data_IF_892940272467
#
_entry.id   IF_892940272467
#
_cell.length_a   1.000
_cell.length_b   1.000
_cell.length_c   1.000
_cell.angle_alpha   90.00
_cell.angle_beta   90.00
_cell.angle_gamma   90.00
#
_symmetry.space_group_name_H-M   'P 1'
#
loop_
_entity.id
_entity.type
_entity.pdbx_description
1 polymer ?
#
# COMPACT_ATOMS: atom_id res chain seq x y z
N UNK A 1 -29.14 -25.18 23.38
CA UNK A 1 -28.25 -23.91 22.51
C UNK A 1 -27.61 -24.30 21.16
N UNK A 2 -28.03 -23.80 20.06
CA UNK A 2 -26.84 -24.41 18.77
C UNK A 2 -25.42 -23.38 19.53
N UNK A 3 -24.33 -24.35 19.37
CA UNK A 3 -22.69 -23.31 19.02
C UNK A 3 -22.58 -22.44 18.19
N UNK A 4 -22.98 -21.45 18.58
CA UNK A 4 -22.78 -19.74 17.13
C UNK A 4 -21.64 -20.01 17.10
N UNK A 5 -21.23 -19.77 15.85
CA UNK A 5 -19.87 -19.43 15.58
C UNK A 5 -19.74 -18.03 15.39
N UNK A 6 -19.14 -17.33 16.60
CA UNK A 6 -18.95 -16.05 16.58
C UNK A 6 -17.04 -15.88 15.74
N UNK A 7 -17.76 -14.34 15.21
CA UNK A 7 -16.03 -13.85 14.48
C UNK A 7 -16.16 -12.49 15.28
N UNK A 8 -14.83 -12.08 15.59
CA UNK A 8 -14.58 -10.56 15.63
C UNK A 8 -14.02 -9.82 14.63
N UNK A 9 -14.50 -8.69 14.19
CA UNK A 9 -13.39 -7.80 13.23
C UNK A 9 -13.09 -6.44 14.25
N UNK A 10 -12.45 -6.51 14.14
CA UNK A 10 -11.74 -4.82 14.72
C UNK A 10 -11.06 -3.92 13.21
N UNK A 11 -11.15 -2.70 13.25
CA UNK A 11 -10.67 -1.73 12.71
C UNK A 11 -10.05 -0.20 13.37
N UNK A 12 -9.17 -0.17 12.20
CA UNK A 12 -8.92 1.69 12.63
C UNK A 12 -9.31 2.75 11.43
N UNK A 13 -9.80 3.48 11.52
CA UNK A 13 -10.21 4.91 10.38
C UNK A 13 -10.11 5.87 10.77
N UNK A 14 -8.74 6.93 10.10
CA UNK A 14 -8.36 6.40 8.93
C UNK A 14 -6.94 5.15 9.17
N UNK A 15 -6.91 4.53 8.40
CA UNK A 15 -5.58 3.30 8.56
C UNK A 15 -4.31 3.49 8.53
N UNK A 16 -4.42 5.23 7.99
CA UNK A 16 -3.07 5.69 8.04
C UNK A 16 -2.27 6.70 9.05
N UNK A 17 -0.96 6.54 9.90
CA UNK A 17 -0.75 7.70 10.85
C UNK A 17 -0.67 8.94 9.97
N UNK A 18 -1.03 10.22 11.11
CA UNK A 18 -1.18 10.82 10.73
C UNK A 18 -0.93 12.10 11.25
N UNK A 19 0.34 12.81 11.86
CA UNK A 19 0.86 13.23 12.72
C UNK A 19 -0.22 15.00 13.06
N UNK A 20 -0.63 15.07 11.67
CA UNK A 20 -1.44 16.35 11.82
C UNK A 20 -2.78 16.24 11.93
N UNK A 21 -3.35 14.47 12.08
CA UNK A 21 -4.81 14.48 11.89
C UNK A 21 -4.81 14.06 13.79
N UNK A 22 -5.03 14.06 14.44
CA UNK A 22 -4.81 13.30 15.54
C UNK A 22 -6.51 12.29 15.94
N UNK A 23 -7.20 12.58 15.09
CA UNK A 23 -8.61 11.87 14.99
C UNK A 23 -9.00 10.51 14.66
N UNK A 24 -8.68 9.92 15.04
CA UNK A 24 -8.94 8.35 14.45
C UNK A 24 -10.36 7.50 15.05
N UNK A 25 -11.06 6.20 14.97
CA UNK A 25 -11.99 5.61 14.81
C UNK A 25 -11.36 4.20 14.98
N UNK A 26 -11.82 3.68 16.48
CA UNK A 26 -11.34 2.43 16.61
C UNK A 26 -12.82 1.37 16.72
N UNK A 27 -13.20 0.52 15.32
CA UNK A 27 -14.23 -0.47 15.21
C UNK A 27 -14.43 -1.98 15.68
N UNK A 28 -15.53 -2.25 16.67
CA UNK A 28 -15.17 -3.56 16.53
C UNK A 28 -17.00 -4.20 16.76
N UNK A 29 -16.92 -5.13 16.09
CA UNK A 29 -17.86 -6.01 15.55
C UNK A 29 -18.10 -7.79 16.25
N UNK A 30 -18.88 -7.79 16.87
CA UNK A 30 -18.74 -9.52 16.70
C UNK A 30 -20.52 -9.75 16.44
N UNK A 31 -20.10 -10.56 15.34
CA UNK A 31 -20.85 -11.81 14.57
C UNK A 31 -20.95 -13.12 14.64
N UNK A 32 -22.19 -13.58 13.95
CA UNK A 32 -22.11 -14.65 14.19
C UNK A 32 -21.83 -15.43 12.62
N UNK A 33 -20.59 -15.76 12.34
CA UNK A 33 -20.09 -16.92 11.42
C UNK A 33 -20.57 -17.71 9.86
N UNK A 34 -21.59 -17.60 10.26
CA UNK A 34 -22.27 -18.50 9.07
C UNK A 34 -23.82 -17.77 8.32
N UNK A 35 -23.81 -16.57 9.40
CA UNK A 35 -24.76 -15.85 8.67
C UNK A 35 -24.27 -14.18 8.57
N UNK A 36 -23.47 -13.65 9.37
CA UNK A 36 -23.05 -12.75 9.53
C UNK A 36 -23.84 -11.56 10.26
N UNK A 37 -25.08 -11.97 11.08
CA UNK A 37 -25.71 -11.46 11.91
C UNK A 37 -24.74 -11.07 12.74
N UNK A 38 -25.74 -9.59 12.97
CA UNK A 38 -24.56 -8.92 14.28
C UNK A 38 -24.98 -9.69 15.73
N UNK A 39 -23.98 -9.54 16.51
CA UNK A 39 -24.46 -10.31 17.85
C UNK A 39 -25.08 -8.82 18.44
N UNK A 40 -26.02 -8.53 19.52
CA UNK A 40 -26.08 -7.21 20.26
C UNK A 40 -25.65 -7.51 21.35
N UNK A 41 -26.08 -6.23 22.21
CA UNK A 41 -25.65 -6.60 23.67
C UNK A 41 -24.23 -7.01 24.06
N UNK A 42 -23.48 -6.48 23.43
CA UNK A 42 -22.29 -7.23 24.17
C UNK A 42 -20.96 -6.15 24.99
N UNK A 43 -20.55 -6.94 25.76
CA UNK A 43 -19.70 -6.23 26.99
C UNK A 43 -18.07 -6.72 26.21
N UNK A 44 -16.84 -5.85 26.23
CA UNK A 44 -15.84 -6.33 26.02
C UNK A 44 -14.62 -5.57 27.13
N UNK A 45 -13.99 -6.26 27.82
CA UNK A 45 -12.98 -6.06 28.09
C UNK A 45 -11.75 -5.77 27.03
N UNK A 46 -11.18 -4.62 26.54
CA UNK A 46 -10.29 -4.57 25.30
C UNK A 46 -9.01 -3.57 26.02
N UNK A 47 -7.46 -4.53 25.91
CA UNK A 47 -6.68 -3.65 26.17
C UNK A 47 -5.69 -3.61 24.63
N UNK A 48 -5.34 -2.44 24.62
CA UNK A 48 -4.57 -2.61 23.59
C UNK A 48 -2.86 -1.83 24.13
N UNK A 49 -1.82 -2.53 22.99
CA UNK A 49 -0.72 -2.52 23.55
C UNK A 49 0.20 -2.02 22.26
N UNK A 50 1.39 -0.54 22.38
CA UNK A 50 2.21 -0.75 21.22
C UNK A 50 3.62 -0.96 22.05
N UNK A 51 4.36 -1.65 21.02
CA UNK A 51 5.79 -1.93 21.30
C UNK A 51 6.00 -2.74 22.48
N UNK A 52 4.75 -3.59 22.82
CA UNK A 52 4.78 -4.46 25.05
C UNK A 52 4.59 -3.70 25.69
N UNK A 53 4.15 -2.41 26.17
CA UNK A 53 3.26 -1.37 26.26
C UNK A 53 2.20 -1.21 26.15
N UNK A 54 1.41 -1.32 27.90
CA UNK A 54 0.18 -1.20 27.65
C UNK A 54 -0.36 0.32 27.50
N UNK A 55 -1.46 0.80 26.35
CA UNK A 55 -2.05 1.64 26.21
C UNK A 55 -2.93 2.33 26.85
N UNK A 56 -3.80 1.09 26.66
CA UNK A 56 -5.32 1.49 27.75
C UNK A 56 -5.98 -0.05 28.45
N UNK A 57 -6.07 -0.44 29.21
CA UNK A 57 -6.96 -1.39 29.32
C UNK A 57 -8.52 -1.58 30.07
N UNK A 58 -9.65 -1.76 29.56
CA UNK A 58 -10.67 -0.75 29.71
C UNK A 58 -12.06 -1.68 29.15
N UNK A 59 -13.47 -2.08 30.17
CA UNK A 59 -14.52 -2.54 29.79
C UNK A 59 -15.19 -1.27 28.81
N UNK A 60 -15.57 -1.82 27.59
CA UNK A 60 -16.35 -0.88 26.52
C UNK A 60 -18.09 -2.08 26.62
N UNK A 61 -18.87 -1.05 26.27
CA UNK A 61 -20.36 -1.99 26.06
C UNK A 61 -20.61 -1.32 24.68
N UNK A 62 -21.38 -1.86 23.76
CA UNK A 62 -22.44 -1.22 22.45
C UNK A 62 -23.51 -2.34 22.38
N UNK A 63 -24.75 -1.92 22.86
CA UNK A 63 -26.27 -2.05 22.69
C UNK A 63 -26.60 -3.02 21.07
N UNK A 64 -25.72 -2.34 19.86
CA UNK A 64 -26.20 -2.48 18.64
C UNK A 64 -25.51 -3.73 18.53
N UNK A 65 -24.18 -4.20 19.44
CA UNK A 65 -22.75 -5.42 18.40
C UNK A 65 -21.98 -4.17 17.67
N UNK A 66 -22.02 -3.08 17.65
CA UNK A 66 -20.96 -2.49 16.41
C UNK A 66 -20.88 -1.43 17.82
N UNK A 67 -19.69 -1.40 18.42
CA UNK A 67 -18.74 -0.40 19.04
C UNK A 67 -18.08 0.53 18.31
N UNK A 68 -18.42 1.52 18.52
CA UNK A 68 -17.32 2.41 17.95
C UNK A 68 -16.96 3.98 18.56
N UNK A 69 -15.07 3.53 18.99
CA UNK A 69 -14.65 4.79 19.41
C UNK A 69 -14.07 5.88 18.87
N UNK A 70 -14.73 7.28 19.29
CA UNK A 70 -13.72 8.01 18.33
C UNK A 70 -12.53 8.16 19.49
N UNK A 71 -10.83 7.97 18.96
CA UNK A 71 -10.11 8.29 19.51
C UNK A 71 -9.30 9.93 19.10
N UNK A 72 -9.15 10.25 19.97
CA UNK A 72 -8.07 11.87 20.15
C UNK A 72 -7.12 12.00 20.46
N UNK A 73 -5.95 11.79 19.90
CA UNK A 73 -4.41 11.39 20.43
C UNK A 73 -3.96 12.99 20.74
N UNK A 74 -3.27 12.86 22.12
CA UNK A 74 -2.80 14.19 22.25
C UNK A 74 -1.72 13.75 23.42
N UNK A 75 -0.92 15.06 23.79
CA UNK A 75 0.01 14.63 24.90
C UNK A 75 -0.24 14.86 26.37
N UNK A 76 -1.62 14.53 26.67
CA UNK A 76 -1.92 13.72 28.22
C UNK A 76 -1.26 12.48 28.64
N UNK A 77 -1.10 12.60 29.81
CA UNK A 77 -0.26 11.53 30.65
C UNK A 77 -1.31 10.32 30.33
N UNK A 78 -2.08 10.17 30.80
CA UNK A 78 -2.97 9.67 30.96
C UNK A 78 -4.06 9.32 30.10
N UNK A 79 -5.07 7.74 29.65
CA UNK A 79 -5.92 7.33 28.93
C UNK A 79 -7.08 8.27 29.52
N UNK A 80 -8.15 9.32 28.88
CA UNK A 80 -9.30 9.75 29.56
C UNK A 80 -10.29 9.41 28.61
N UNK A 81 -11.75 8.86 29.28
CA UNK A 81 -12.70 8.46 28.44
C UNK A 81 -14.32 9.21 28.68
N UNK A 82 -14.44 9.55 27.85
CA UNK A 82 -15.85 10.62 27.76
C UNK A 82 -16.88 9.69 27.19
N UNK A 83 -17.78 9.50 27.84
CA UNK A 83 -18.97 8.34 27.53
C UNK A 83 -20.06 8.08 29.08
N UNK A 84 -20.89 7.11 28.77
CA UNK A 84 -21.36 6.78 30.17
C UNK A 84 -21.51 4.94 30.71
N UNK A 85 -21.48 4.67 31.39
CA UNK A 85 -20.96 3.59 31.43
C UNK A 85 -23.01 2.61 32.16
N UNK A 86 -22.33 1.23 31.42
CA UNK A 86 -23.69 0.42 31.72
C UNK A 86 -23.95 -0.21 32.82
N UNK A 87 -24.81 -0.46 33.13
CA UNK A 87 -25.23 -0.30 35.38
C UNK A 87 -25.13 -1.76 35.87
N UNK A 88 -24.76 -2.88 35.00
CA UNK A 88 -23.83 -4.45 35.00
C UNK A 88 -23.15 -4.66 35.17
N UNK A 89 -21.60 -4.56 34.22
CA UNK A 89 -20.27 -4.54 33.93
C UNK A 89 -19.70 -3.34 33.88
N UNK A 90 -20.27 -2.15 33.93
CA UNK A 90 -19.74 -0.87 33.59
C UNK A 90 -19.13 -0.37 32.92
N UNK A 91 -19.24 -1.16 31.94
CA UNK A 91 -18.77 -1.01 30.22
C UNK A 91 -18.95 0.43 29.85
N UNK A 92 -17.84 1.20 29.21
CA UNK A 92 -17.73 2.36 28.76
C UNK A 92 -18.83 2.46 27.50
N UNK A 93 -20.01 3.35 27.19
CA UNK A 93 -20.87 3.16 25.94
C UNK A 93 -20.91 4.62 25.46
N UNK A 94 -21.78 5.00 24.13
CA UNK A 94 -21.95 6.17 24.08
C UNK A 94 -23.01 7.03 24.91
N UNK A 95 -23.33 7.98 24.80
CA UNK A 95 -24.64 8.73 25.22
C UNK A 95 -25.11 8.87 24.19
N UNK A 96 -26.47 8.48 23.87
CA UNK A 96 -27.69 9.31 22.62
C UNK A 96 -27.61 10.07 22.64
N UNK A 97 -26.65 11.28 23.32
CA UNK A 97 -26.44 12.66 22.27
C UNK A 97 -24.89 13.03 21.88
N UNK A 98 -24.01 11.90 22.06
CA UNK A 98 -22.90 12.09 22.46
C UNK A 98 -21.84 10.47 21.89
N UNK A 99 -20.98 11.12 21.31
CA UNK A 99 -19.96 9.01 21.11
C UNK A 99 -19.21 9.16 22.26
N UNK A 100 -18.45 7.83 21.98
CA UNK A 100 -17.97 7.50 22.95
C UNK A 100 -16.53 8.26 22.51
N UNK A 101 -15.95 8.76 23.39
CA UNK A 101 -14.49 9.28 23.08
C UNK A 101 -13.12 8.86 24.11
N UNK A 102 -12.44 8.81 23.37
CA UNK A 102 -11.05 8.36 24.32
C UNK A 102 -9.71 9.45 23.89
N UNK A 103 -9.27 10.34 24.87
CA UNK A 103 -7.86 10.92 24.47
C UNK A 103 -7.22 10.98 25.54
N UNK A 104 -6.02 10.88 24.85
CA UNK A 104 -4.47 10.64 25.52
C UNK A 104 -3.48 10.10 24.61
N UNK A 105 -2.24 9.63 24.50
CA UNK A 105 -1.16 9.19 23.80
C UNK A 105 -2.03 7.76 23.50
N UNK A 106 -2.63 7.76 22.54
CA UNK A 106 -2.89 6.45 21.77
C UNK A 106 -2.53 6.03 20.90
N UNK A 107 -2.62 6.83 19.86
CA UNK A 107 -1.87 6.42 18.54
C UNK A 107 -0.86 7.63 18.19
N UNK A 108 0.37 7.76 18.84
CA UNK A 108 1.39 8.43 18.79
C UNK A 108 2.07 8.33 17.48
N UNK A 109 2.52 6.56 16.73
CA UNK A 109 3.14 6.27 16.11
C UNK A 109 2.31 5.86 15.19
N UNK A 110 2.89 5.36 13.57
CA UNK A 110 2.00 3.95 13.15
C UNK A 110 3.08 3.45 13.32
N UNK A 111 2.65 1.72 12.67
CA UNK A 111 3.41 0.36 13.07
C UNK A 111 2.06 -0.31 13.60
N UNK A 112 2.48 -1.73 14.00
CA UNK A 112 1.73 -2.45 14.76
C UNK A 112 1.41 -2.38 16.18
N UNK A 113 0.21 -2.40 16.70
CA UNK A 113 -0.86 -2.51 17.96
C UNK A 113 -1.46 -3.66 18.27
N UNK A 114 -0.62 -4.15 19.18
CA UNK A 114 -1.27 -5.25 19.72
C UNK A 114 -2.56 -5.42 20.62
N UNK A 115 -3.40 -6.21 20.31
CA UNK A 115 -4.82 -6.26 21.62
C UNK A 115 -5.03 -7.54 21.76
N UNK A 116 -5.92 -7.39 23.07
CA UNK A 116 -6.41 -8.64 23.79
C UNK A 116 -7.89 -8.26 24.31
N UNK A 117 -8.94 -8.68 23.54
CA UNK A 117 -10.07 -8.81 24.10
C UNK A 117 -11.00 -9.97 24.29
N UNK A 118 -11.23 -9.52 25.21
CA UNK A 118 -12.51 -10.58 26.03
C UNK A 118 -13.59 -10.41 26.11
N UNK A 119 -14.79 -11.43 25.89
CA UNK A 119 -16.04 -11.08 25.27
C UNK A 119 -16.58 -11.03 27.31
N UNK A 120 -17.51 -10.67 27.58
CA UNK A 120 -18.22 -10.75 28.87
C UNK A 120 -19.35 -10.85 29.19
N UNK A 121 -20.26 -10.68 27.91
CA UNK A 121 -21.73 -10.88 28.04
C UNK A 121 -22.00 -10.32 26.33
N UNK A 122 -23.24 -11.21 26.13
CA UNK A 122 -23.56 -10.79 24.26
C UNK A 122 -25.00 -11.57 24.56
N UNK A 123 -25.69 -11.12 23.44
CA UNK A 123 -26.94 -10.53 23.37
C UNK A 123 -28.22 -10.38 24.80
N UNK A 124 -27.18 -10.16 25.68
CA UNK A 124 -28.40 -9.69 26.51
C UNK A 124 -27.34 -8.78 27.71
N UNK A 125 -27.15 -7.85 28.42
CA UNK A 125 -26.32 -7.16 29.31
C UNK A 125 -26.26 -8.17 30.80
N UNK A 126 -27.55 -8.86 31.11
CA UNK A 126 -27.63 -9.88 31.96
C UNK A 126 -26.77 -11.44 31.52
N UNK A 127 -26.74 -11.37 30.12
CA UNK A 127 -25.91 -12.72 30.14
C UNK A 127 -24.68 -12.75 29.51
N UNK A 128 -23.72 -13.17 31.18
CA UNK A 128 -22.33 -12.91 31.39
C UNK A 128 -21.83 -14.39 31.10
N UNK A 129 -20.65 -14.33 30.65
CA UNK A 129 -20.38 -15.20 29.65
C UNK A 129 -19.03 -15.37 31.39
N UNK A 130 -19.50 -16.98 31.63
CA UNK A 130 -18.62 -17.58 32.72
C UNK A 130 -17.03 -18.17 31.89
N UNK A 131 -17.16 -18.48 30.91
CA UNK A 131 -15.97 -18.79 30.10
C UNK A 131 -14.98 -17.54 29.78
N UNK A 132 -14.21 -18.34 29.77
CA UNK A 132 -12.73 -16.57 29.01
C UNK A 132 -12.57 -17.09 27.97
N UNK A 133 -13.56 -16.18 27.18
CA UNK A 133 -13.14 -16.14 25.84
C UNK A 133 -12.30 -14.83 25.13
N UNK A 134 -11.13 -15.41 25.07
CA UNK A 134 -9.93 -14.20 25.03
C UNK A 134 -9.85 -14.17 23.54
N UNK A 135 -9.53 -13.27 22.65
CA UNK A 135 -9.00 -13.09 21.02
C UNK A 135 -7.63 -11.72 21.39
N UNK A 136 -6.59 -12.89 21.01
CA UNK A 136 -5.38 -12.02 20.92
C UNK A 136 -4.96 -11.73 19.76
N UNK A 137 -4.38 -10.57 18.49
CA UNK A 137 -4.26 -10.33 17.86
C UNK A 137 -3.64 -8.83 17.60
N UNK A 138 -3.65 -8.33 16.65
CA UNK A 138 -2.82 -7.23 16.47
C UNK A 138 -3.48 -6.54 14.65
N UNK A 139 -3.48 -4.94 14.94
CA UNK A 139 -3.86 -4.03 13.50
C UNK A 139 -2.93 -3.19 13.46
N UNK A 140 -2.29 -2.78 12.35
CA UNK A 140 -1.55 -1.99 11.93
C UNK A 140 -2.05 -0.85 11.87
N UNK A 141 -0.92 0.11 11.47
CA UNK A 141 -1.44 1.45 11.35
C UNK A 141 -0.44 1.83 10.03
N UNK A 142 -0.50 2.55 8.98
CA UNK A 142 0.26 2.16 7.74
C UNK A 142 0.96 3.47 8.11
N UNK A 143 2.42 3.52 8.02
CA UNK A 143 3.43 4.53 8.53
C UNK A 143 4.03 5.19 7.11
N UNK A 144 3.99 6.25 7.11
CA UNK A 144 4.96 6.85 5.58
C UNK A 144 6.46 7.54 6.14
N UNK A 145 7.33 7.33 5.78
CA UNK A 145 8.93 7.69 5.91
C UNK A 145 9.58 7.97 4.71
N UNK A 146 10.33 9.34 5.25
CA UNK A 146 10.88 9.77 4.13
C UNK A 146 12.38 9.50 4.67
N UNK A 147 13.34 9.32 3.08
CA UNK A 147 14.62 9.12 3.42
C UNK A 147 15.00 9.63 2.49
N UNK A 148 16.27 10.78 2.49
CA UNK A 148 16.76 11.72 1.69
C UNK A 148 18.09 10.75 0.85
N UNK A 149 18.68 10.06 -0.39
CA UNK A 149 19.47 9.54 -0.72
C UNK A 149 20.24 10.52 -1.93
N UNK A 150 21.48 9.77 -2.62
CA UNK A 150 21.73 10.40 -4.00
C UNK A 150 21.95 9.81 -4.80
N UNK A 151 21.69 10.15 -6.02
CA UNK A 151 22.21 9.68 -7.23
C UNK A 151 23.05 9.92 -7.64
N UNK A 152 23.55 9.70 -8.85
CA UNK A 152 24.94 9.41 -9.46
C UNK A 152 25.75 10.23 -9.31
N UNK A 153 25.13 11.43 -9.82
CA UNK A 153 25.34 13.03 -10.03
C UNK A 153 25.27 13.68 -8.39
N UNK A 154 25.33 13.10 -7.23
CA UNK A 154 25.16 13.37 -6.10
C UNK A 154 24.23 14.37 -6.03
N UNK A 155 23.03 14.42 -6.67
CA UNK A 155 21.85 15.24 -6.54
C UNK A 155 21.03 14.56 -5.36
N UNK A 156 20.48 15.40 -4.68
CA UNK A 156 19.40 14.31 -3.20
C UNK A 156 18.21 14.26 -3.75
N UNK A 157 17.78 13.42 -3.79
CA UNK A 157 16.38 12.78 -3.91
C UNK A 157 15.57 12.37 -2.85
N UNK A 158 14.35 12.40 -2.71
CA UNK A 158 13.32 11.78 -1.31
C UNK A 158 13.01 10.57 -1.63
N UNK A 159 13.34 9.26 -1.35
CA UNK A 159 12.33 8.02 -1.13
C UNK A 159 11.50 8.37 -0.19
N UNK A 160 9.87 7.48 -0.60
CA UNK A 160 9.36 7.46 0.59
C UNK A 160 8.18 5.95 0.62
N UNK A 161 8.88 5.72 1.88
CA UNK A 161 8.59 4.48 2.47
C UNK A 161 7.38 4.30 2.59
N UNK A 162 6.31 3.17 2.72
CA UNK A 162 4.79 3.38 3.08
C UNK A 162 4.78 2.23 3.60
N UNK A 163 4.81 1.47 4.78
CA UNK A 163 4.89 0.11 5.47
C UNK A 163 3.14 -0.21 6.14
N UNK A 164 2.80 -1.06 5.65
CA UNK A 164 1.21 -1.37 6.09
C UNK A 164 1.07 -2.22 6.85
N UNK A 165 2.33 -2.78 7.71
CA UNK A 165 2.69 -3.79 8.49
C UNK A 165 3.33 -3.12 10.06
N UNK A 166 4.74 -3.07 10.17
CA UNK A 166 4.80 -1.99 11.61
C UNK A 166 5.73 -1.05 11.26
N UNK A 167 7.04 -0.18 11.78
CA UNK A 167 7.48 0.91 11.63
C UNK A 167 8.78 0.35 10.82
N UNK A 168 9.27 1.19 9.98
CA UNK A 168 10.10 0.85 8.64
C UNK A 168 11.76 1.46 10.10
N UNK A 169 12.61 0.31 9.79
CA UNK A 169 13.85 0.78 10.55
C UNK A 169 14.81 0.04 9.97
N UNK A 170 16.49 0.84 10.40
CA UNK A 170 17.67 0.11 9.33
C UNK A 170 17.67 0.79 7.91
N UNK A 171 17.21 2.27 7.55
CA UNK A 171 17.08 2.25 6.47
C UNK A 171 18.76 2.70 5.74
N UNK A 172 18.81 2.11 4.58
CA UNK A 172 20.02 2.58 3.72
C UNK A 172 20.22 2.31 2.49
N UNK A 173 20.43 3.10 1.59
CA UNK A 173 20.77 3.19 0.35
C UNK A 173 22.07 2.51 -0.17
N UNK A 174 22.55 1.90 -0.96
CA UNK A 174 24.10 1.86 -1.23
C UNK A 174 23.63 1.36 -2.47
N UNK A 175 24.63 1.39 -3.64
CA UNK A 175 24.83 0.77 -4.88
C UNK A 175 23.56 0.83 -5.60
N UNK A 176 22.69 1.49 -5.45
CA UNK A 176 21.32 1.76 -6.15
C UNK A 176 20.85 0.68 -5.58
N UNK A 177 21.03 0.39 -4.32
CA UNK A 177 20.10 -0.64 -3.79
C UNK A 177 19.08 0.02 -2.78
N UNK A 178 17.92 -0.37 -2.76
CA UNK A 178 17.62 0.19 -1.06
C UNK A 178 17.62 -0.79 -0.17
N UNK A 179 17.93 -1.02 0.72
CA UNK A 179 17.65 -1.62 2.15
C UNK A 179 17.11 -1.18 3.50
N UNK A 180 16.19 -1.78 4.10
CA UNK A 180 15.22 -1.31 5.32
C UNK A 180 14.74 -2.80 5.55
N UNK A 181 14.47 -2.54 7.42
CA UNK A 181 14.10 -3.92 7.80
C UNK A 181 12.78 -3.18 8.69
N UNK A 182 12.31 -3.89 9.38
CA UNK A 182 10.90 -3.56 10.08
C UNK A 182 10.44 -4.80 10.94
N UNK A 183 10.17 -4.67 12.09
CA UNK A 183 10.10 -5.56 13.07
C UNK A 183 9.16 -6.99 12.88
N UNK A 184 9.73 -7.98 13.22
CA UNK A 184 8.38 -8.98 12.37
C UNK A 184 9.02 -10.68 13.46
N UNK A 185 8.07 -11.00 14.06
CA UNK A 185 8.35 -12.35 14.59
C UNK A 185 8.15 -13.57 14.04
N UNK A 186 9.22 -13.75 13.47
CA UNK A 186 8.81 -15.42 12.51
C UNK A 186 8.19 -16.69 13.10
N UNK A 187 8.31 -16.42 14.31
CA UNK A 187 7.70 -17.46 15.28
C UNK A 187 6.15 -17.36 15.55
N UNK A 188 5.67 -16.18 14.94
CA UNK A 188 4.23 -15.88 15.47
C UNK A 188 2.92 -17.08 14.65
N UNK A 189 2.08 -16.65 15.12
CA UNK A 189 0.73 -17.61 14.08
C UNK A 189 0.63 -16.83 12.70
N UNK A 190 1.08 -17.64 11.89
CA UNK A 190 1.07 -17.24 10.29
C UNK A 190 -0.47 -16.80 10.49
N UNK A 191 -1.23 -17.82 10.71
CA UNK A 191 -2.74 -17.66 10.45
C UNK A 191 -3.60 -16.54 10.34
N UNK A 192 -3.23 -15.58 10.99
CA UNK A 192 -3.69 -14.16 11.27
C UNK A 192 -3.22 -13.37 10.71
N UNK A 193 -2.02 -13.60 9.75
CA UNK A 193 -1.18 -12.23 8.70
C UNK A 193 -2.09 -13.00 7.45
N UNK A 194 -2.44 -11.73 6.79
CA UNK A 194 -2.87 -11.97 5.12
C UNK A 194 -1.58 -11.33 4.58
N UNK A 195 -0.99 -10.50 4.68
CA UNK A 195 -0.20 -10.34 3.61
C UNK A 195 1.11 -8.59 4.89
N UNK A 196 1.93 -9.39 3.68
CA UNK A 196 2.91 -7.99 4.24
C UNK A 196 3.49 -6.84 2.64
N UNK A 197 2.88 -6.06 3.30
CA UNK A 197 2.56 -4.99 1.91
C UNK A 197 3.76 -3.48 2.26
N UNK A 198 4.65 -3.19 1.30
CA UNK A 198 5.39 -2.23 1.34
C UNK A 198 5.30 -1.17 -0.02
N UNK A 199 4.78 -0.10 0.31
CA UNK A 199 5.69 0.57 -1.10
C UNK A 199 6.50 1.70 -0.75
N UNK A 200 7.10 1.73 -1.99
CA UNK A 200 8.30 2.33 -2.46
C UNK A 200 7.99 3.17 -3.37
N UNK A 201 7.90 4.42 -2.94
CA UNK A 201 7.62 5.81 -3.86
C UNK A 201 8.83 6.47 -4.59
N UNK A 202 9.18 6.41 -5.70
CA UNK A 202 10.75 7.03 -6.21
C UNK A 202 10.17 7.87 -7.32
N UNK A 203 10.58 9.46 -6.99
CA UNK A 203 10.42 10.24 -8.12
C UNK A 203 10.98 10.22 -9.25
N UNK A 204 10.52 10.82 -9.85
CA UNK A 204 10.16 10.51 -11.07
C UNK A 204 11.62 11.75 -11.89
N UNK A 205 12.14 12.32 -10.92
CA UNK A 205 13.16 13.04 -10.86
C UNK A 205 14.62 12.26 -10.45
N UNK A 206 14.25 10.54 -10.28
CA UNK A 206 15.69 9.95 -9.99
C UNK A 206 15.01 8.87 -10.78
N UNK A 207 16.52 9.29 -12.31
CA UNK A 207 16.35 8.03 -13.39
C UNK A 207 16.72 6.99 -12.93
N UNK A 208 18.08 6.96 -12.01
CA UNK A 208 18.88 5.47 -12.24
C UNK A 208 18.30 4.45 -11.44
N UNK A 209 17.16 4.97 -10.40
CA UNK A 209 16.43 3.76 -9.78
C UNK A 209 15.14 3.89 -10.67
N UNK A 210 14.96 4.43 -11.44
CA UNK A 210 13.49 3.94 -12.84
C UNK A 210 13.77 2.81 -13.01
N UNK A 211 12.87 1.91 -13.18
CA UNK A 211 13.19 0.61 -14.34
C UNK A 211 12.05 -0.22 -14.18
N UNK A 212 11.51 -0.69 -15.41
CA UNK A 212 10.68 -1.59 -15.48
C UNK A 212 10.61 -2.75 -14.63
N UNK A 213 11.54 -3.39 -13.98
CA UNK A 213 11.63 -4.18 -12.81
C UNK A 213 12.03 -4.04 -11.83
N UNK A 214 12.07 -4.36 -10.80
CA UNK A 214 13.15 -4.88 -9.59
C UNK A 214 13.18 -6.10 -9.26
N UNK A 215 13.92 -6.23 -8.54
CA UNK A 215 14.29 -7.39 -8.33
C UNK A 215 14.13 -7.07 -6.45
N UNK A 216 13.43 -7.88 -5.48
CA UNK A 216 13.24 -7.77 -4.28
C UNK A 216 14.06 -9.08 -3.72
N UNK A 217 14.44 -8.77 -1.80
CA UNK A 217 14.61 -9.70 -1.27
C UNK A 217 14.14 -10.02 0.47
N UNK A 218 13.66 -10.41 0.63
CA UNK A 218 13.29 -10.70 2.30
C UNK A 218 14.14 -11.40 2.81
N UNK A 219 14.64 -11.05 3.74
CA UNK A 219 16.18 -11.80 4.87
C UNK A 219 17.14 -12.52 4.15
N UNK A 220 17.12 -12.10 2.99
CA UNK A 220 18.11 -12.50 1.70
C UNK A 220 17.57 -13.54 0.21
N UNK A 221 16.54 -13.96 0.93
CA UNK A 221 15.42 -14.80 -0.24
C UNK A 221 14.64 -14.03 -1.67
N UNK A 222 15.40 -14.21 -2.17
CA UNK A 222 14.85 -13.50 -3.45
C UNK A 222 13.41 -13.44 -3.77
N UNK A 223 12.50 -12.71 -4.05
CA UNK A 223 11.01 -12.63 -3.86
C UNK A 223 10.49 -13.03 -5.39
N UNK A 224 9.36 -13.70 -5.34
CA UNK A 224 8.89 -13.93 -7.10
C UNK A 224 8.53 -12.71 -7.48
N UNK A 225 8.56 -12.88 -9.01
CA UNK A 225 8.58 -11.68 -9.62
C UNK A 225 6.87 -10.91 -9.75
N UNK A 226 5.94 -11.55 -9.16
CA UNK A 226 4.71 -11.10 -8.86
C UNK A 226 4.54 -10.78 -7.72
N UNK A 227 5.49 -10.90 -6.65
CA UNK A 227 5.59 -10.40 -5.10
C UNK A 227 5.91 -8.69 -5.57
N UNK A 228 6.17 -8.10 -6.85
CA UNK A 228 6.73 -6.96 -7.14
C UNK A 228 5.70 -6.19 -7.73
N UNK A 229 5.14 -5.29 -7.59
CA UNK A 229 4.64 -4.54 -9.14
C UNK A 229 4.97 -2.83 -9.09
N UNK A 230 4.73 -2.29 -10.14
CA UNK A 230 5.11 -1.13 -10.26
C UNK A 230 3.78 -0.05 -10.57
N UNK A 231 3.33 0.64 -10.18
CA UNK A 231 2.54 1.55 -10.42
C UNK A 231 3.10 3.29 -10.43
N UNK A 232 2.86 3.83 -11.40
CA UNK A 232 3.30 5.09 -11.71
C UNK A 232 2.02 6.53 -11.87
N UNK A 233 0.60 6.26 -10.93
CA UNK A 233 -0.25 6.25 -10.86
C UNK A 233 -0.54 7.73 -10.81
N UNK A 234 0.61 8.10 -10.03
CA UNK A 234 0.95 9.80 -9.28
C UNK A 234 1.54 10.85 -10.01
N UNK A 235 1.98 10.47 -11.35
CA UNK A 235 2.76 11.75 -12.12
C UNK A 235 3.89 12.28 -11.83
N UNK A 236 3.98 12.16 -10.34
CA UNK A 236 5.41 12.21 -9.65
C UNK A 236 6.26 11.41 -9.44
N UNK A 237 5.95 10.19 -9.05
CA UNK A 237 6.43 9.06 -8.45
C UNK A 237 6.07 7.77 -9.17
N UNK A 238 7.30 6.82 -9.00
CA UNK A 238 6.77 5.40 -9.38
C UNK A 238 6.84 4.71 -7.94
N UNK A 239 6.10 4.32 -8.27
CA UNK A 239 5.21 3.36 -6.82
C UNK A 239 6.05 2.04 -6.99
N UNK A 240 6.87 1.44 -6.41
CA UNK A 240 6.98 -0.03 -6.43
C UNK A 240 6.11 -1.08 -4.92
N UNK A 241 5.36 -1.67 -5.72
CA UNK A 241 4.64 -2.47 -4.14
C UNK A 241 5.65 -3.83 -3.79
N UNK A 242 6.09 -4.05 -3.20
CA UNK A 242 6.69 -5.42 -2.44
C UNK A 242 5.11 -6.30 -1.30
N UNK A 243 4.97 -6.67 -2.37
CA UNK A 243 3.83 -7.92 -1.53
C UNK A 243 3.97 -9.31 -1.65
N UNK A 244 4.42 -9.47 -0.12
CA UNK A 244 4.48 -10.93 0.78
C UNK A 244 3.57 -11.64 1.38
N UNK A 245 2.44 -12.24 0.52
CA UNK A 245 1.44 -13.21 0.65
C UNK A 245 1.51 -14.05 1.90
N UNK A 246 0.21 -14.59 2.98
CA UNK A 246 1.07 -15.56 3.92
C UNK A 246 1.38 -16.85 3.29
N UNK A 247 1.01 -17.38 1.92
CA UNK A 247 1.73 -19.08 1.49
C UNK A 247 2.89 -18.34 1.79
N UNK A 248 3.63 -16.87 0.84
CA UNK A 248 5.05 -16.97 0.56
C UNK A 248 5.45 -16.70 1.97
N UNK A 249 4.70 -16.30 2.70
CA UNK A 249 5.78 -16.17 4.70
C UNK A 249 5.93 -17.15 4.51
N UNK A 250 5.14 -18.53 4.47
CA UNK A 250 5.10 -19.75 5.18
C UNK A 250 6.08 -20.73 4.50
N UNK A 251 6.32 -20.15 3.10
CA UNK A 251 7.67 -21.15 2.25
C UNK A 251 8.43 -20.74 2.47
N UNK A 252 9.02 -19.56 2.79
CA UNK A 252 10.19 -18.43 3.39
C UNK A 252 10.69 -18.87 4.78
N UNK A 253 10.03 -18.81 5.75
CA UNK A 253 10.04 -18.86 7.15
C UNK A 253 11.42 -19.83 7.70
N UNK A 254 11.48 -20.45 7.07
CA UNK A 254 12.76 -21.79 7.69
C UNK A 254 13.86 -21.25 6.94
N UNK A 255 14.18 -20.58 6.25
CA UNK A 255 15.12 -19.92 5.69
C UNK A 255 15.65 -18.35 6.11
N UNK A 256 14.29 -17.77 6.06
CA UNK A 256 14.24 -16.37 6.70
C UNK A 256 15.38 -16.36 8.63
N UNK A 257 14.62 -17.21 9.09
CA UNK A 257 14.76 -17.58 10.25
C UNK A 257 16.35 -17.31 10.70
N UNK A 258 17.26 -18.11 9.61
CA UNK A 258 18.32 -18.13 9.37
C UNK A 258 19.33 -16.26 9.52
N UNK A 259 18.31 -15.64 9.07
CA UNK A 259 18.98 -14.42 8.71
C UNK A 259 18.42 -13.38 10.16
N UNK A 260 17.68 -13.72 10.13
CA UNK A 260 16.71 -13.06 11.52
C UNK A 260 15.48 -13.69 11.89
N UNK A 261 14.96 -13.86 13.43
CA UNK A 261 13.81 -14.51 14.03
C UNK A 261 12.75 -12.98 14.43
N UNK A 262 13.69 -12.21 14.54
CA UNK A 262 13.32 -10.65 15.03
C UNK A 262 12.69 -10.10 13.82
N UNK A 263 13.40 -9.87 12.85
CA UNK A 263 12.81 -8.90 11.59
C UNK A 263 12.80 -9.33 10.15
N UNK A 264 12.09 -8.75 9.66
CA UNK A 264 11.96 -8.91 8.31
C UNK A 264 12.45 -7.65 7.56
N UNK A 265 13.94 -8.05 6.69
CA UNK A 265 15.07 -7.49 6.10
C UNK A 265 14.64 -7.68 4.77
N UNK A 266 14.04 -6.09 4.23
CA UNK A 266 14.09 -5.73 2.34
C UNK A 266 15.39 -5.34 1.94
N UNK A 267 15.33 -5.52 0.70
CA UNK A 267 16.44 -5.18 -0.22
C UNK A 267 15.24 -4.68 -2.00
N UNK A 268 15.45 -3.96 -2.07
CA UNK A 268 14.87 -3.67 -3.46
C UNK A 268 15.78 -3.20 -4.44
N UNK A 269 16.17 -4.06 -5.80
CA UNK A 269 17.43 -3.10 -6.50
C UNK A 269 16.71 -3.11 -7.97
N UNK A 270 17.13 -2.00 -8.95
CA UNK A 270 16.37 -2.18 -9.86
C UNK A 270 17.26 -3.51 -10.61
N UNK A 271 16.19 -4.04 -11.55
CA UNK A 271 16.86 -5.00 -12.31
C UNK A 271 17.55 -4.70 -13.84
N UNK A 272 18.58 -5.62 -14.11
CA UNK A 272 18.98 -5.25 -15.60
C UNK A 272 18.50 -5.86 -16.48
N UNK A 273 17.38 -6.52 -16.18
CA UNK A 273 16.42 -7.19 -17.28
C UNK A 273 15.01 -6.26 -17.14
N UNK A 274 14.85 -6.20 -18.78
CA UNK A 274 13.11 -5.38 -18.49
C UNK A 274 12.35 -6.68 -18.61
N UNK A 275 11.26 -6.07 -17.79
CA UNK A 275 9.84 -6.27 -17.93
C UNK A 275 8.79 -5.60 -18.51
N UNK A 276 8.09 -6.27 -19.56
CA UNK A 276 6.79 -5.59 -20.10
C UNK A 276 5.85 -6.82 -20.10
N UNK A 277 4.86 -6.17 -20.30
CA UNK A 277 4.90 -4.83 -20.11
C UNK A 277 4.29 -3.56 -18.89
N UNK A 278 4.44 -2.46 -19.00
CA UNK A 278 4.14 -1.91 -17.81
C UNK A 278 2.62 -1.06 -17.95
N UNK A 279 1.57 -1.49 -16.38
CA UNK A 279 0.25 -1.13 -16.74
C UNK A 279 -0.28 -0.13 -15.66
N UNK A 280 -1.25 0.07 -15.79
CA UNK A 280 -2.01 1.19 -14.88
C UNK A 280 -3.90 0.33 -15.41
N UNK A 281 -4.25 0.96 -14.16
CA UNK A 281 -5.90 1.37 -14.43
C UNK A 281 -6.31 2.88 -14.65
N UNK A 282 -7.09 3.21 -15.37
CA UNK A 282 -7.61 4.32 -15.26
C UNK A 282 -8.32 4.89 -14.23
N UNK A 283 -8.33 6.37 -13.38
CA UNK A 283 -9.20 6.12 -11.77
C UNK A 283 -10.84 5.94 -12.31
N UNK A 284 -11.49 6.01 -13.47
CA UNK A 284 -12.68 6.04 -13.47
C UNK A 284 -12.62 4.37 -13.85
N UNK A 285 -11.57 3.57 -13.46
CA UNK A 285 -11.76 1.86 -13.29
C UNK A 285 -12.54 1.80 -14.74
N UNK A 286 -12.35 2.17 -15.92
CA UNK A 286 -12.63 2.18 -17.37
C UNK A 286 -11.79 1.21 -17.87
N UNK A 287 -10.50 1.89 -18.14
CA UNK A 287 -9.66 0.85 -19.09
C UNK A 287 -8.35 0.58 -18.33
N UNK A 288 -8.39 -0.47 -18.61
CA UNK A 288 -6.56 -0.97 -18.23
C UNK A 288 -5.41 -0.71 -19.58
N UNK A 289 -4.61 0.14 -19.14
CA UNK A 289 -3.70 0.25 -20.21
C UNK A 289 -2.15 -0.67 -20.26
N UNK A 290 -1.79 -1.20 -21.03
CA UNK A 290 -0.86 -1.86 -21.54
C UNK A 290 0.28 -1.20 -22.15
N UNK A 291 2.03 -0.95 -21.51
CA UNK A 291 2.96 -0.19 -22.88
C UNK A 291 4.19 -0.77 -22.68
N UNK A 292 4.30 -1.19 -23.85
CA UNK A 292 6.31 -1.35 -23.64
C UNK A 292 7.00 -1.13 -25.12
N UNK A 293 7.75 -1.06 -25.44
CA UNK A 293 8.75 -0.32 -26.02
C UNK A 293 9.75 -1.29 -26.81
N UNK A 294 10.44 -0.47 -27.81
CA UNK A 294 11.09 -1.39 -28.35
C UNK A 294 12.17 0.16 -29.82
N UNK A 295 13.87 0.05 -29.36
CA UNK A 295 14.41 -1.14 -28.06
C UNK A 295 13.93 -0.90 -27.25
N UNK A 296 14.25 -1.99 -26.19
CA UNK A 296 14.33 -2.25 -24.76
C UNK A 296 14.72 -0.92 -23.56
N UNK A 297 15.94 -0.65 -24.18
CA UNK A 297 16.69 0.84 -23.63
C UNK A 297 16.71 2.39 -24.22
N UNK A 298 15.57 2.96 -24.04
CA UNK A 298 15.50 4.37 -24.87
C UNK A 298 16.77 5.13 -24.63
N UNK A 299 17.33 5.18 -25.98
CA UNK A 299 18.27 6.55 -26.65
C UNK A 299 17.93 7.67 -27.04
N UNK A 300 18.30 8.92 -27.17
CA UNK A 300 18.19 9.77 -27.88
C UNK A 300 18.81 9.67 -29.14
N UNK A 301 18.26 10.16 -30.31
CA UNK A 301 18.69 9.52 -31.65
C UNK A 301 18.36 8.85 -32.37
N UNK A 302 17.66 7.46 -31.45
CA UNK A 302 17.26 6.55 -32.17
C UNK A 302 15.64 6.74 -32.10
N UNK A 303 15.29 5.69 -33.24
CA UNK A 303 13.64 5.89 -33.53
C UNK A 303 13.10 4.71 -32.55
N UNK A 304 12.00 4.43 -31.66
CA UNK A 304 11.90 4.03 -30.74
C UNK A 304 10.53 3.89 -31.12
N UNK A 305 9.76 2.54 -31.21
CA UNK A 305 7.89 2.34 -31.31
C UNK A 305 7.86 1.68 -29.74
N UNK A 306 7.00 2.74 -29.86
CA UNK A 306 5.96 2.57 -28.77
C UNK A 306 4.84 1.27 -29.16
N UNK A 307 4.06 0.58 -28.35
CA UNK A 307 3.07 -0.30 -28.24
C UNK A 307 2.16 -0.50 -27.09
N UNK A 308 1.40 0.40 -27.57
CA UNK A 308 -0.32 0.62 -26.32
C UNK A 308 -1.27 -0.60 -26.27
N UNK A 309 -1.68 -1.20 -25.77
CA UNK A 309 -2.64 -1.46 -25.18
C UNK A 309 -3.87 -0.74 -24.66
N UNK A 310 -5.46 -0.90 -25.23
CA UNK A 310 -6.20 -0.91 -24.56
C UNK A 310 -6.99 -1.71 -24.00
N UNK A 311 -7.55 -1.97 -22.76
CA UNK A 311 -8.33 -3.60 -22.96
C UNK A 311 -9.31 -2.62 -21.36
N UNK A 312 -11.05 -2.96 -21.98
CA UNK A 312 -12.20 -2.46 -21.08
C UNK A 312 -12.80 -3.09 -20.68
N UNK A 313 -12.63 -2.60 -18.81
CA UNK A 313 -13.22 -3.32 -17.82
C UNK A 313 -14.28 -3.46 -17.71
N UNK A 314 -15.64 -4.22 -17.36
CA UNK A 314 -17.05 -4.27 -17.05
C UNK A 314 -17.43 -4.30 -18.84
N UNK A 315 -16.80 -4.67 -19.50
CA UNK A 315 -17.58 -4.48 -21.18
C UNK A 315 -17.50 -6.00 -21.73
N UNK A 316 -18.42 -6.45 -22.80
CA UNK A 316 -18.03 -7.30 -23.57
C UNK A 316 -16.94 -7.93 -24.10
N UNK A 317 -16.27 -6.98 -23.76
CA UNK A 317 -14.52 -7.29 -24.91
C UNK A 317 -14.67 -7.33 -26.15
N UNK A 318 -15.64 -6.77 -26.48
CA UNK A 318 -15.84 -6.10 -28.30
C UNK A 318 -14.89 -5.44 -28.52
N UNK A 319 -14.27 -5.50 -30.01
CA UNK A 319 -13.03 -5.00 -30.49
C UNK A 319 -13.96 -3.55 -30.49
N UNK A 320 -12.89 -2.53 -30.13
CA UNK A 320 -13.86 -0.87 -30.96
C UNK A 320 -12.58 0.06 -31.03
N UNK A 321 -13.17 1.09 -31.98
CA UNK A 321 -12.25 2.21 -31.83
C UNK A 321 -12.45 3.28 -31.16
N UNK A 322 -11.48 3.45 -30.02
CA UNK A 322 -11.43 5.14 -29.26
C UNK A 322 -10.48 5.99 -30.14
N UNK A 323 -10.76 7.36 -29.50
CA UNK A 323 -9.90 8.47 -29.38
C UNK A 323 -9.07 8.41 -28.29
N UNK A 324 -7.93 9.22 -28.12
CA UNK A 324 -6.83 9.35 -26.90
C UNK A 324 -5.89 10.38 -27.64
N UNK A 325 -5.30 11.31 -26.02
CA UNK A 325 -4.60 12.06 -26.43
C UNK A 325 -3.19 11.11 -25.74
N UNK A 326 -2.05 11.54 -26.51
CA UNK A 326 -0.61 11.12 -26.42
C UNK A 326 0.01 11.82 -26.09
N UNK A 327 0.63 12.37 -24.66
CA UNK A 327 1.44 13.55 -24.28
C UNK A 327 2.57 12.80 -23.74
N UNK A 328 3.77 13.52 -24.22
CA UNK A 328 5.21 13.51 -23.34
C UNK A 328 5.82 14.75 -22.61
N UNK A 329 5.94 14.39 -21.49
CA UNK A 329 6.24 15.59 -20.52
C UNK A 329 7.27 15.56 -19.99
N UNK A 330 8.33 16.35 -20.11
CA UNK A 330 9.46 16.66 -19.48
C UNK A 330 9.91 18.02 -19.11
N UNK A 331 10.39 17.85 -17.21
CA UNK A 331 10.73 19.00 -16.88
C UNK A 331 9.35 20.36 -16.46
N UNK A 332 8.35 19.68 -16.51
CA UNK A 332 6.61 20.01 -16.35
C UNK A 332 6.55 20.91 -18.25
N UNK A 333 7.35 20.32 -18.71
CA UNK A 333 6.54 21.41 -20.23
C UNK A 333 6.88 19.38 -21.32
N UNK A 334 5.74 20.24 -22.05
CA UNK A 334 5.25 18.96 -23.23
C UNK A 334 6.07 19.01 -24.55
N UNK A 335 6.81 18.27 -24.74
CA UNK A 335 7.81 17.93 -25.28
C UNK A 335 7.27 17.05 -26.55
N UNK A 336 6.03 16.20 -26.47
CA UNK A 336 5.54 15.52 -27.78
C UNK A 336 3.88 15.72 -27.11
N UNK A 337 3.37 15.85 -28.33
CA UNK A 337 1.70 15.48 -28.49
C UNK A 337 0.93 15.71 -29.77
N UNK A 338 -0.02 14.52 -29.11
CA UNK A 338 -0.63 13.56 -30.66
C UNK A 338 -1.93 13.05 -30.77
N UNK A 339 -2.93 13.50 -30.73
CA UNK A 339 -4.29 12.88 -31.16
C UNK A 339 -4.36 11.89 -31.65
N UNK A 340 -5.08 10.53 -31.39
CA UNK A 340 -4.72 9.53 -32.01
C UNK A 340 -6.31 8.83 -31.73
N UNK A 341 -6.33 7.84 -32.62
CA UNK A 341 -7.33 6.80 -32.43
C UNK A 341 -6.66 5.50 -32.62
N UNK A 342 -7.64 4.59 -31.90
CA UNK A 342 -6.70 2.73 -31.50
C UNK A 342 -7.65 2.36 -31.52
N UNK A 343 -7.16 0.57 -31.61
CA UNK A 343 -8.32 -0.20 -31.05
C UNK A 343 -7.72 -0.94 -29.23
N UNK A 344 -9.51 -1.22 -28.78
CA UNK A 344 -9.48 -1.63 -28.06
C UNK A 344 -9.90 -2.71 -27.54
N UNK A 345 -9.57 -3.53 -26.67
CA UNK A 345 -9.91 -4.96 -26.31
C UNK A 345 -9.25 -6.05 -27.66
N UNK A 346 -8.49 -5.38 -28.29
CA UNK A 346 -7.27 -6.04 -29.37
C UNK A 346 -6.20 -6.68 -29.02
N UNK A 347 -5.99 -7.91 -29.59
CA UNK A 347 -4.78 -8.59 -29.83
C UNK A 347 -3.32 -7.94 -30.07
N UNK A 348 -3.72 -6.67 -31.07
CA UNK A 348 -2.67 -6.27 -32.08
C UNK A 348 -2.65 -4.86 -31.27
N UNK A 349 -1.59 -4.62 -30.32
CA UNK A 349 -1.11 -3.44 -29.83
C UNK A 349 -1.49 -1.72 -30.87
N UNK A 350 -1.44 -0.88 -30.28
CA UNK A 350 -1.75 0.12 -31.16
C UNK A 350 -0.09 0.54 -31.22
N UNK A 351 0.58 1.17 -32.14
CA UNK A 351 1.65 1.35 -32.41
C UNK A 351 2.30 2.89 -32.71
N UNK A 352 3.25 3.85 -31.90
CA UNK A 352 3.43 4.77 -32.28
C UNK A 352 5.19 4.85 -32.38
N UNK A 353 5.81 5.10 -33.25
CA UNK A 353 7.00 6.03 -33.19
C UNK A 353 7.55 6.99 -32.94
N UNK A 354 8.35 7.64 -32.16
CA UNK A 354 8.82 8.46 -31.34
C UNK A 354 10.79 8.68 -31.68
N UNK A 355 11.15 9.63 -32.38
CA UNK A 355 12.96 9.95 -31.81
C UNK A 355 12.92 10.87 -30.97
N UNK A 356 13.46 10.96 -29.93
CA UNK A 356 13.89 11.86 -28.88
C UNK A 356 15.49 12.50 -29.53
N UNK A 357 15.54 13.71 -29.11
CA UNK A 357 16.61 14.73 -29.47
C UNK A 357 17.82 14.43 -28.39
N UNK A 358 18.76 14.54 -28.20
CA UNK A 358 20.13 14.58 -27.34
C UNK A 358 19.36 15.42 -25.87
N UNK A 359 18.40 16.65 -26.49
CA UNK A 359 18.50 18.40 -25.36
C UNK A 359 17.31 17.15 -24.60
N UNK A 360 16.70 16.16 -24.76
CA UNK A 360 15.23 15.17 -24.52
C UNK A 360 15.86 14.24 -23.51
N UNK A 361 16.97 14.04 -23.05
CA UNK A 361 17.33 12.78 -22.33
C UNK A 361 17.05 12.91 -20.73
N UNK A 362 17.19 12.19 -20.26
CA UNK A 362 16.52 12.29 -18.68
C UNK A 362 15.09 11.44 -18.98
N UNK A 363 14.17 12.31 -17.83
CA UNK A 363 13.17 11.43 -17.44
C UNK A 363 11.96 12.29 -17.83
N UNK A 364 11.19 11.32 -18.82
CA UNK A 364 9.76 11.84 -18.87
C UNK A 364 8.71 11.25 -18.52
N UNK A 365 7.49 12.01 -18.66
CA UNK A 365 5.79 10.86 -18.01
C UNK A 365 5.44 11.27 -19.76
N UNK A 366 5.32 9.85 -19.60
CA UNK A 366 4.13 9.08 -21.13
C UNK A 366 2.80 9.20 -20.79
N UNK A 367 1.83 10.10 -21.33
CA UNK A 367 0.51 10.41 -20.66
C UNK A 367 -0.12 10.19 -22.07
N UNK A 368 -1.17 9.25 -21.08
CA UNK A 368 -2.22 8.96 -22.04
C UNK A 368 -3.53 9.67 -21.60
N UNK A 369 -4.65 10.54 -22.13
CA UNK A 369 -5.34 11.34 -21.33
C UNK A 369 -6.54 11.39 -22.85
N UNK A 370 -7.94 11.33 -21.69
CA UNK A 370 -9.24 11.63 -22.43
C UNK A 370 -9.46 10.47 -23.16
N UNK A 371 -9.33 9.16 -22.88
CA UNK A 371 -9.69 8.05 -23.69
C UNK A 371 -10.88 8.24 -23.85
N UNK A 372 -11.19 7.83 -24.91
CA UNK A 372 -13.14 7.84 -25.28
C UNK A 372 -13.38 9.56 -24.88
N UNK A 373 -12.91 10.40 -24.94
CA UNK A 373 -13.89 11.63 -24.97
C UNK A 373 -13.97 12.26 -22.73
N UNK A 374 -13.16 10.89 -22.24
CA UNK A 374 -13.53 10.94 -20.84
C UNK A 374 -12.27 11.64 -20.01
N UNK A 375 -12.27 12.23 -19.38
CA UNK A 375 -11.32 13.59 -18.61
C UNK A 375 -10.70 12.18 -17.59
N UNK A 376 -11.69 11.77 -16.96
CA UNK A 376 -11.32 10.83 -15.88
C UNK A 376 -10.03 9.54 -16.07
N UNK A 377 -11.12 9.45 -17.81
CA UNK A 377 -9.80 7.82 -18.53
C UNK A 377 -8.37 8.79 -18.53
N UNK A 378 -7.57 8.60 -17.95
CA UNK A 378 -6.06 8.98 -18.19
C UNK A 378 -5.00 8.20 -17.02
N UNK A 379 -3.78 8.08 -17.17
CA UNK A 379 -2.76 8.04 -17.07
C UNK A 379 -1.50 8.17 -17.66
N UNK A 380 -0.63 7.88 -16.41
CA UNK A 380 1.02 7.75 -17.09
C UNK A 380 2.04 6.87 -16.80
N UNK A 381 2.58 6.73 -17.50
CA UNK A 381 4.16 5.90 -17.18
C UNK A 381 5.74 6.75 -16.87
N UNK A 382 6.73 6.56 -16.08
CA UNK A 382 7.91 7.17 -16.41
C UNK A 382 8.74 6.67 -17.20
N UNK A 383 9.19 7.05 -18.23
CA UNK A 383 10.42 6.57 -19.08
C UNK A 383 11.34 7.00 -18.72
N UNK A 384 12.34 6.62 -18.47
CA UNK A 384 14.27 6.88 -18.51
C UNK A 384 14.88 7.05 -20.27
N UNK A 385 15.33 8.44 -20.58
CA UNK A 385 15.53 8.49 -21.91
C UNK A 385 17.10 8.80 -21.68
N UNK A 386 17.85 7.93 -22.54
CA UNK A 386 19.58 7.90 -22.22
C UNK A 386 20.18 8.61 -23.45
N UNK A 387 21.51 9.09 -22.93
CA UNK A 387 21.99 10.62 -24.33
C UNK A 387 22.18 9.28 -25.59
N UNK A 388 22.37 10.00 -26.58
CA UNK A 388 23.05 9.24 -27.92
C UNK A 388 23.65 7.92 -27.83
N UNK A 389 24.18 7.40 -27.92
CA UNK A 389 25.57 6.09 -28.07
C UNK A 389 26.25 7.04 -29.24
N UNK A 390 27.01 7.70 -28.50
CA UNK A 390 28.22 8.11 -29.44
C UNK A 390 29.19 7.05 -30.16
N UNK A 391 28.77 7.00 -31.57
CA UNK A 391 29.46 6.03 -32.41
C UNK A 391 31.03 6.63 -32.13
N UNK A 392 32.23 6.00 -31.52
CA UNK A 392 33.69 6.34 -31.24
C UNK A 392 34.11 5.54 -32.89
N UNK A 393 34.55 7.18 -33.53
CA UNK A 393 34.57 7.01 -34.50
C UNK A 393 36.04 6.06 -34.61
N UNK A 394 35.93 5.33 -35.66
CA UNK A 394 36.70 3.82 -35.10
C UNK A 394 38.22 4.79 -35.96
N UNK A 395 39.26 4.80 -35.58
CA UNK A 395 40.63 5.32 -36.07
C UNK A 395 40.95 4.92 -37.35
N UNK A 396 41.11 5.49 -38.66
CA UNK A 396 41.43 5.02 -39.64
C UNK A 396 42.66 4.21 -40.37
#
# INVERSE_FOLDING_TARGET
>A
MKRKNASLSIGITPSVYDPENPEKYISLRLFDSDTDAIIEHVTFEFELKKDGKQIFKEIFHDELGNLKIKVITNNLDDVIIEGVQEPTLGGWMKNNSKPLVLKGPIFTSGGLYDYTIKILSVNSDSNIIDDEIMLDGAISLAQTNFFKVNDYLSEEKTIQIISYFDKIEEFSFESNTIKFSMPFNWNQDLEQLSVVHQEIRIPNTFGDFLSTKYESTVNGILLPDESITIDDYSFEDRTVHIVVNQELIKQIRDKAIHTSDTQMNFQLTPSKNVKFPLEFTTPDLRYKVLLSWKPEIIHSGEEITFFINLEEYFSDKAKKLVEYDLTLIQKNSKIFSKHLVGNVNSEKPNSHKITFNDDQSGTANFVLSNINGNSLSKGNFILVIHPSILQNDSPA
#
